data_IF_929136617997
#
_entry.id   IF_929136617997
#
_cell.length_a   1.000
_cell.length_b   1.000
_cell.length_c   1.000
_cell.angle_alpha   90.00
_cell.angle_beta   90.00
_cell.angle_gamma   90.00
#
_symmetry.space_group_name_H-M   'P 1'
#
loop_
_entity.id
_entity.type
_entity.pdbx_description
1 polymer ?
#
# COMPACT_ATOMS: atom_id res chain seq x y z
N UNK A 1 2.65 -14.74 16.40
CA UNK A 1 1.80 -15.27 15.39
C UNK A 1 0.47 -14.46 15.17
N UNK A 2 -0.03 -13.95 14.04
CA UNK A 2 -1.10 -12.90 13.70
C UNK A 2 -2.05 -13.54 12.44
N UNK A 3 -3.26 -13.29 13.28
CA UNK A 3 -3.81 -14.26 12.40
C UNK A 3 -4.66 -12.82 11.13
N UNK A 4 -4.54 -12.13 10.49
CA UNK A 4 -5.15 -11.51 9.33
C UNK A 4 -6.53 -11.20 8.81
N UNK A 5 -7.17 -10.59 9.59
CA UNK A 5 -8.61 -10.39 9.84
C UNK A 5 -9.27 -9.79 8.81
N UNK A 6 -8.51 -8.48 8.79
CA UNK A 6 -8.68 -6.97 7.88
C UNK A 6 -7.59 -6.51 7.00
N UNK A 7 -7.70 -5.82 6.04
CA UNK A 7 -6.36 -5.13 5.19
C UNK A 7 -6.44 -4.03 4.86
N UNK A 8 -5.58 -3.11 4.57
CA UNK A 8 -5.52 -1.63 4.53
C UNK A 8 -5.90 -1.79 2.84
N UNK A 9 -6.45 -0.54 2.34
CA UNK A 9 -6.73 -0.30 1.26
C UNK A 9 -5.58 0.09 0.29
N UNK A 10 -5.82 -0.01 -1.28
CA UNK A 10 -4.53 0.21 -2.14
C UNK A 10 -5.20 1.48 -2.75
N UNK A 11 -4.37 2.07 -3.23
CA UNK A 11 -4.18 3.14 -4.07
C UNK A 11 -2.80 3.54 -4.52
N UNK A 12 -2.56 2.97 -5.90
CA UNK A 12 -1.55 3.25 -6.25
C UNK A 12 -1.68 4.66 -7.76
N UNK A 13 -0.76 5.27 -7.42
CA UNK A 13 -0.86 6.46 -8.51
C UNK A 13 -0.16 6.89 -9.41
N UNK A 14 -0.13 7.42 -10.51
CA UNK A 14 0.83 8.04 -11.35
C UNK A 14 0.73 9.48 -11.42
N UNK A 15 1.69 10.45 -11.31
CA UNK A 15 1.62 11.54 -11.57
C UNK A 15 2.44 11.96 -12.79
N UNK A 16 1.97 12.57 -13.58
CA UNK A 16 2.39 13.01 -15.12
C UNK A 16 2.93 14.52 -14.60
N UNK A 17 4.19 15.23 -14.25
CA UNK A 17 4.41 16.75 -15.05
C UNK A 17 4.68 16.92 -16.03
N UNK A 18 4.02 17.58 -16.75
CA UNK A 18 5.01 18.22 -18.39
C UNK A 18 4.94 20.23 -18.04
N UNK A 19 6.53 20.45 -18.97
CA UNK A 19 6.57 21.67 -19.07
C UNK A 19 7.33 21.99 -20.29
N UNK A 20 6.88 23.42 -20.67
CA UNK A 20 7.83 23.58 -21.96
C UNK A 20 9.20 23.21 -22.25
N UNK A 21 9.84 23.00 -23.30
CA UNK A 21 10.97 22.55 -23.23
C UNK A 21 12.07 24.06 -23.00
N UNK A 22 13.12 23.97 -22.08
CA UNK A 22 14.21 24.64 -21.50
C UNK A 22 15.00 24.23 -21.33
N UNK A 23 16.44 25.12 -21.50
CA UNK A 23 18.01 24.85 -21.69
C UNK A 23 18.51 25.09 -20.02
N UNK A 24 19.26 24.31 -19.56
CA UNK A 24 20.06 24.23 -18.44
C UNK A 24 20.86 25.43 -18.04
N UNK A 25 21.43 25.93 -19.69
CA UNK A 25 21.38 27.36 -20.10
C UNK A 25 21.18 28.68 -19.71
N UNK A 26 19.81 28.36 -19.69
CA UNK A 26 18.71 29.69 -20.03
C UNK A 26 17.13 29.19 -19.10
N UNK A 27 17.62 28.92 -18.16
CA UNK A 27 16.32 28.61 -16.89
C UNK A 27 15.26 29.37 -16.85
N UNK A 28 15.15 30.58 -17.13
CA UNK A 28 14.82 31.97 -16.70
C UNK A 28 13.31 32.08 -16.74
N UNK A 29 12.61 30.96 -17.70
CA UNK A 29 11.13 31.34 -17.66
C UNK A 29 9.91 29.99 -17.84
N UNK A 30 10.68 28.79 -18.03
CA UNK A 30 9.94 28.05 -17.91
C UNK A 30 10.32 26.63 -16.73
N UNK A 31 9.02 25.81 -16.13
CA UNK A 31 9.13 25.36 -14.91
C UNK A 31 9.96 24.09 -15.50
N UNK A 32 10.70 23.77 -14.85
CA UNK A 32 11.77 22.43 -14.63
C UNK A 32 10.71 21.41 -14.07
N UNK A 33 10.27 20.47 -14.96
CA UNK A 33 9.37 18.96 -14.74
C UNK A 33 9.81 18.46 -13.35
N UNK A 34 11.35 18.41 -13.57
CA UNK A 34 11.79 17.54 -12.08
C UNK A 34 11.73 18.15 -10.78
N UNK A 35 12.34 19.84 -10.92
CA UNK A 35 12.48 20.67 -9.78
C UNK A 35 10.52 20.59 -9.33
N UNK A 36 9.41 20.59 -10.17
CA UNK A 36 8.21 21.09 -9.80
C UNK A 36 7.57 19.22 -9.27
N UNK A 37 7.98 18.42 -9.97
CA UNK A 37 7.97 16.89 -9.17
C UNK A 37 8.83 16.71 -7.75
N UNK A 38 9.16 17.45 -7.97
CA UNK A 38 10.22 17.17 -6.13
C UNK A 38 9.47 18.07 -5.62
N UNK A 39 9.01 19.38 -5.74
CA UNK A 39 8.33 20.05 -4.44
C UNK A 39 6.98 19.53 -4.33
N UNK A 40 6.23 18.98 -5.60
CA UNK A 40 4.86 18.12 -5.26
C UNK A 40 5.06 16.92 -4.47
N UNK A 41 5.91 15.88 -4.10
CA UNK A 41 6.49 15.20 -3.79
C UNK A 41 6.58 15.59 -2.58
N UNK A 42 6.81 16.30 -1.92
CA UNK A 42 7.18 16.96 -0.71
C UNK A 42 6.23 17.47 -0.10
N UNK A 43 5.51 18.18 -0.74
CA UNK A 43 4.03 18.92 -0.26
C UNK A 43 3.43 17.57 -0.10
N UNK A 44 3.29 16.46 -1.40
CA UNK A 44 1.49 15.75 -0.61
C UNK A 44 1.95 14.46 0.13
N UNK A 45 3.23 14.05 0.49
CA UNK A 45 3.68 13.84 1.54
C UNK A 45 3.52 14.40 2.80
N UNK A 46 3.57 15.95 3.13
CA UNK A 46 3.12 16.45 4.19
C UNK A 46 1.47 16.67 3.95
N UNK A 47 0.89 16.97 3.39
CA UNK A 47 -0.37 17.13 3.49
C UNK A 47 -1.20 16.01 3.84
N UNK A 48 -1.07 14.16 2.90
CA UNK A 48 -1.15 13.22 3.53
C UNK A 48 -0.88 12.85 5.00
N UNK A 49 0.13 12.85 5.43
CA UNK A 49 0.13 12.40 7.06
C UNK A 49 -0.22 13.61 7.84
N UNK A 50 -0.34 15.13 7.30
CA UNK A 50 -1.13 16.22 8.56
C UNK A 50 -2.88 15.66 8.04
N UNK A 51 -3.49 15.23 6.67
CA UNK A 51 -4.81 14.88 6.68
C UNK A 51 -5.17 13.78 7.23
N UNK A 52 -4.43 12.55 7.41
CA UNK A 52 -4.54 11.45 7.95
C UNK A 52 -3.70 10.60 9.24
N UNK A 53 -3.71 11.57 10.09
CA UNK A 53 -2.79 10.77 11.22
C UNK A 53 -3.30 9.76 11.98
N UNK A 54 -4.73 9.14 11.57
CA UNK A 54 -5.11 7.97 12.04
C UNK A 54 -4.31 7.01 12.26
N UNK A 55 -4.79 6.58 13.63
CA UNK A 55 -3.82 5.24 13.69
C UNK A 55 -4.73 3.63 14.39
N UNK A 56 -4.50 2.58 13.89
CA UNK A 56 -4.72 1.39 14.29
C UNK A 56 -4.08 0.36 14.63
N UNK A 57 -3.85 0.23 15.83
CA UNK A 57 -3.04 0.17 16.95
C UNK A 57 -3.12 -2.48 16.29
N UNK A 58 -4.00 -2.52 15.54
CA UNK A 58 -4.23 -4.22 15.29
C UNK A 58 -3.50 -4.11 14.11
N UNK A 59 -2.92 -3.04 13.16
CA UNK A 59 -1.92 -3.43 12.55
C UNK A 59 -0.30 -3.34 12.52
N UNK A 60 0.75 -4.03 12.06
CA UNK A 60 1.50 -3.65 12.39
C UNK A 60 2.07 -2.74 11.94
N UNK A 61 2.03 -2.38 10.94
CA UNK A 61 2.25 -0.40 10.68
C UNK A 61 0.82 0.27 10.74
N UNK A 62 0.98 1.05 12.04
CA UNK A 62 -0.83 1.39 12.58
C UNK A 62 -0.80 2.53 11.93
N UNK A 63 -0.51 3.09 10.75
CA UNK A 63 -1.06 4.58 10.06
C UNK A 63 -0.78 4.12 8.62
N UNK A 64 -1.45 5.09 8.11
CA UNK A 64 -1.29 5.03 6.55
C UNK A 64 -0.53 5.16 5.87
N UNK A 65 0.22 4.43 4.85
CA UNK A 65 1.02 4.69 4.57
C UNK A 65 1.17 5.63 2.72
N UNK A 66 1.88 6.45 2.58
CA UNK A 66 2.07 7.18 1.22
C UNK A 66 3.30 7.26 0.31
N UNK A 67 3.70 6.07 0.33
CA UNK A 67 5.12 5.66 -0.08
C UNK A 67 5.73 5.73 -1.75
N UNK A 68 6.62 7.08 -2.16
CA UNK A 68 6.92 6.78 -3.25
C UNK A 68 7.50 5.72 -3.95
N UNK A 69 7.44 5.48 -5.02
CA UNK A 69 7.98 4.31 -5.57
C UNK A 69 8.58 5.14 -7.40
N UNK A 70 10.10 4.54 -7.56
CA UNK A 70 10.62 4.65 -8.74
C UNK A 70 10.58 5.85 -9.55
N UNK A 71 11.39 6.28 -9.98
CA UNK A 71 11.43 7.46 -10.75
C UNK A 71 12.06 7.04 -12.37
N UNK A 72 11.37 6.96 -13.41
CA UNK A 72 11.92 6.80 -14.34
C UNK A 72 12.54 7.25 -15.09
N UNK A 73 13.93 7.61 -15.31
CA UNK A 73 14.49 8.74 -15.86
C UNK A 73 14.81 8.31 -17.09
N UNK A 74 14.11 9.85 -17.65
CA UNK A 74 13.80 9.70 -19.37
C UNK A 74 14.76 10.79 -19.79
N UNK A 75 15.73 11.36 -18.80
CA UNK A 75 17.13 12.14 -20.06
C UNK A 75 18.50 11.41 -19.61
N UNK A 76 18.67 11.05 -21.20
CA UNK A 76 19.96 11.04 -21.63
C UNK A 76 21.16 11.96 -21.44
N UNK A 77 20.94 13.49 -21.10
CA UNK A 77 21.88 14.46 -22.17
C UNK A 77 21.58 15.13 -20.62
N UNK A 78 22.47 15.91 -20.14
CA UNK A 78 22.69 16.54 -19.52
C UNK A 78 22.22 18.31 -19.59
N UNK A 79 22.17 18.62 -20.93
CA UNK A 79 22.12 19.97 -21.48
C UNK A 79 20.52 20.48 -21.61
N UNK A 80 19.74 19.20 -21.95
CA UNK A 80 18.35 19.43 -22.15
C UNK A 80 17.52 18.80 -20.56
N UNK A 81 16.95 19.56 -20.59
CA UNK A 81 15.52 19.26 -19.46
C UNK A 81 14.86 18.99 -20.60
N UNK A 82 13.99 17.63 -19.67
CA UNK A 82 13.15 16.78 -19.80
C UNK A 82 11.67 17.58 -19.46
N UNK A 83 10.96 17.09 -20.86
CA UNK A 83 9.88 17.69 -21.11
C UNK A 83 8.81 17.20 -20.37
N UNK A 84 8.74 16.10 -19.45
CA UNK A 84 8.02 15.80 -19.22
C UNK A 84 8.82 14.97 -17.81
N UNK A 85 7.78 14.55 -16.63
CA UNK A 85 8.53 14.29 -15.60
C UNK A 85 7.72 12.78 -14.53
N UNK A 86 7.81 12.03 -14.46
CA UNK A 86 7.06 10.82 -13.65
C UNK A 86 7.24 10.80 -11.74
N UNK A 87 5.79 10.79 -11.37
CA UNK A 87 6.20 10.27 -10.06
C UNK A 87 5.10 9.14 -9.84
N UNK A 88 5.53 8.34 -8.90
CA UNK A 88 4.65 6.87 -8.85
C UNK A 88 4.41 7.04 -7.13
N UNK A 89 3.27 6.36 -7.07
CA UNK A 89 2.74 6.38 -5.46
C UNK A 89 2.02 5.23 -4.87
N UNK A 90 2.23 4.68 -4.17
CA UNK A 90 1.94 3.39 -3.22
C UNK A 90 1.27 3.97 -1.97
N UNK A 91 -0.20 4.30 -2.13
CA UNK A 91 -0.82 4.40 -0.38
C UNK A 91 -1.06 3.07 -0.12
N UNK A 92 -1.37 2.77 1.41
CA UNK A 92 -1.75 1.64 2.03
C UNK A 92 -2.69 2.61 3.17
N UNK A 93 -3.95 2.33 3.05
CA UNK A 93 -5.12 3.23 3.78
C UNK A 93 -5.38 2.47 4.55
N UNK A 94 -5.59 2.77 5.57
CA UNK A 94 -6.69 2.87 6.92
C UNK A 94 -8.14 2.03 6.66
N UNK A 95 -8.63 1.40 6.90
CA UNK A 95 -9.91 0.80 6.60
C UNK A 95 -10.91 1.65 7.24
N UNK A 96 -10.69 2.91 8.30
CA UNK A 96 -11.37 4.10 8.61
C UNK A 96 -11.71 5.38 7.70
N UNK A 97 -10.09 5.42 6.46
CA UNK A 97 -10.35 6.35 5.38
C UNK A 97 -10.63 6.31 4.21
N UNK A 98 -11.61 7.56 3.94
CA UNK A 98 -12.07 6.90 2.42
C UNK A 98 -11.12 7.11 1.60
N UNK A 99 -10.84 6.39 0.04
CA UNK A 99 -10.13 7.04 -0.60
C UNK A 99 -10.17 8.15 -1.31
N UNK A 100 -11.45 8.57 -1.90
CA UNK A 100 -12.02 9.13 -2.45
C UNK A 100 -11.55 10.76 -1.57
N UNK A 101 -11.36 10.64 0.08
CA UNK A 101 -10.76 11.78 0.70
C UNK A 101 -9.01 12.02 0.34
N UNK A 102 -8.95 10.68 -0.19
CA UNK A 102 -7.00 11.09 -0.27
C UNK A 102 -7.11 11.32 -1.77
N UNK A 103 -7.97 10.80 -2.62
CA UNK A 103 -7.38 11.38 -3.94
C UNK A 103 -8.07 12.51 -4.12
N UNK A 104 -8.88 13.46 -3.28
CA UNK A 104 -9.14 15.05 -3.20
C UNK A 104 -8.08 16.06 -2.58
N UNK A 105 -7.08 15.40 -1.38
CA UNK A 105 -6.05 16.01 -1.44
C UNK A 105 -4.77 16.25 -2.54
N UNK A 106 -5.04 14.91 -2.94
CA UNK A 106 -3.63 14.64 -4.13
C UNK A 106 -3.87 15.59 -5.52
N UNK A 107 -5.29 15.81 -5.72
CA UNK A 107 -5.93 16.63 -6.78
C UNK A 107 -5.98 17.76 -6.51
N UNK A 108 -6.10 18.20 -5.19
CA UNK A 108 -5.67 19.59 -4.81
C UNK A 108 -5.09 20.42 -5.13
N UNK A 109 -3.82 19.41 -4.11
CA UNK A 109 -2.39 19.40 -4.40
C UNK A 109 -2.02 19.60 -5.64
N UNK A 110 -2.17 18.66 -6.48
CA UNK A 110 -1.62 18.76 -8.20
C UNK A 110 -2.26 20.46 -8.40
N UNK A 111 -3.70 20.69 -8.90
CA UNK A 111 -3.98 21.70 -9.35
C UNK A 111 -3.23 22.61 -8.61
N UNK A 112 -3.15 23.06 -7.09
CA UNK A 112 -2.27 23.92 -6.48
C UNK A 112 -0.92 24.07 -6.93
N UNK A 113 0.35 23.09 -7.25
CA UNK A 113 1.28 22.99 -8.08
C UNK A 113 1.32 23.58 -9.70
N UNK A 114 -0.12 23.02 -10.55
CA UNK A 114 -0.01 23.52 -11.05
C UNK A 114 -0.12 24.96 -11.68
N UNK A 115 -0.68 25.30 -10.89
CA UNK A 115 -1.24 26.63 -11.10
C UNK A 115 -0.13 27.77 -10.62
N UNK A 116 0.93 27.59 -10.02
CA UNK A 116 1.99 28.25 -8.93
C UNK A 116 3.03 27.67 -9.81
N UNK A 117 3.22 26.60 -10.40
CA UNK A 117 4.38 27.08 -11.36
C UNK A 117 4.24 26.70 -12.86
N UNK A 118 3.13 26.88 -13.02
CA UNK A 118 2.43 26.86 -14.53
C UNK A 118 2.48 25.72 -15.66
N UNK A 119 3.17 24.84 -14.99
CA UNK A 119 3.04 23.33 -15.45
C UNK A 119 2.14 22.68 -15.52
N UNK A 120 2.09 21.52 -16.45
CA UNK A 120 0.75 20.45 -16.46
C UNK A 120 1.00 19.60 -15.32
N UNK A 121 0.02 19.05 -14.71
CA UNK A 121 0.46 18.16 -13.45
C UNK A 121 -1.31 17.28 -14.12
N UNK A 122 -0.86 16.08 -14.15
CA UNK A 122 -1.82 14.84 -14.39
C UNK A 122 -2.13 13.60 -13.41
N UNK A 123 -3.14 13.44 -12.77
CA UNK A 123 -3.19 12.17 -12.32
C UNK A 123 -3.47 11.18 -12.52
N UNK A 124 -3.27 9.94 -12.57
CA UNK A 124 -3.98 8.44 -13.30
C UNK A 124 -3.70 7.79 -11.82
N UNK A 125 -4.69 7.12 -11.85
CA UNK A 125 -5.51 6.40 -11.03
C UNK A 125 -4.55 4.75 -11.81
N UNK A 126 -3.62 4.20 -11.38
CA UNK A 126 -3.15 2.50 -11.64
C UNK A 126 -3.87 1.75 -11.03
N UNK A 127 -3.93 1.53 -9.67
CA UNK A 127 -4.34 0.50 -8.88
C UNK A 127 -5.69 1.20 -7.73
N UNK A 128 -6.61 0.47 -7.72
CA UNK A 128 -7.45 1.13 -6.50
C UNK A 128 -8.27 -0.07 -5.71
N UNK A 129 -8.11 -0.20 -5.05
CA UNK A 129 -8.90 -1.30 -3.98
C UNK A 129 -9.50 -0.71 -2.77
N UNK A 130 -10.63 -0.46 -2.62
CA UNK A 130 -10.98 0.11 -1.51
C UNK A 130 -11.05 -0.97 -0.52
N UNK A 131 -10.62 -0.69 1.31
CA UNK A 131 -10.76 -1.62 1.97
C UNK A 131 -12.34 -1.87 2.51
N UNK A 132 -12.07 -3.26 2.85
CA UNK A 132 -13.19 -4.30 3.22
C UNK A 132 -13.49 -4.43 4.85
N UNK A 133 -15.01 -4.63 5.02
CA UNK A 133 -15.06 -5.13 6.24
C UNK A 133 -14.46 -6.11 7.18
N UNK A 134 -13.60 -6.45 8.38
CA UNK A 134 -13.18 -6.99 8.56
C UNK A 134 -13.80 -8.34 8.95
N UNK A 135 -13.60 -9.99 8.91
CA UNK A 135 -13.79 -10.71 9.28
C UNK A 135 -13.95 -10.58 11.06
N UNK A 136 -15.20 -10.82 11.23
CA UNK A 136 -15.30 -11.09 12.87
C UNK A 136 -14.80 -12.29 13.46
N UNK A 137 -14.34 -11.90 14.88
CA UNK A 137 -13.21 -12.99 15.38
C UNK A 137 -14.12 -14.08 16.01
N UNK A 138 -15.07 -14.11 16.00
CA UNK A 138 -16.26 -14.71 15.93
C UNK A 138 -16.40 -16.13 14.92
N UNK A 139 -15.84 -15.81 14.27
CA UNK A 139 -16.20 -16.25 13.28
C UNK A 139 -15.39 -17.78 12.99
N UNK A 140 -15.90 -19.18 12.46
CA UNK A 140 -15.59 -20.30 12.84
C UNK A 140 -13.70 -20.71 12.25
N UNK A 141 -14.22 -19.69 10.86
CA UNK A 141 -12.69 -19.37 10.46
C UNK A 141 -11.41 -19.34 10.98
N UNK A 142 -12.06 -18.22 11.89
CA UNK A 142 -10.87 -17.76 13.12
C UNK A 142 -10.58 -18.52 14.48
N UNK A 143 -11.81 -19.19 14.68
CA UNK A 143 -11.89 -20.26 15.65
C UNK A 143 -11.05 -20.97 15.50
N UNK A 144 -11.57 -21.87 14.05
CA UNK A 144 -10.67 -23.32 13.73
C UNK A 144 -9.20 -22.85 13.78
N UNK A 145 -8.80 -21.72 12.92
CA UNK A 145 -7.39 -21.39 12.97
C UNK A 145 -6.59 -21.12 14.15
N UNK A 146 -7.42 -20.90 14.90
CA UNK A 146 -6.62 -20.20 16.03
C UNK A 146 -6.48 -21.80 16.72
N UNK A 147 -6.89 -22.33 17.18
CA UNK A 147 -6.66 -23.72 17.62
C UNK A 147 -6.19 -24.82 17.21
N UNK A 148 -5.69 -24.97 15.62
CA UNK A 148 -4.94 -25.38 15.40
C UNK A 148 -3.72 -25.15 14.98
N UNK A 149 -3.30 -23.21 15.34
CA UNK A 149 -2.24 -23.21 15.52
C UNK A 149 -1.82 -22.71 17.16
N UNK A 150 -2.42 -23.10 17.55
CA UNK A 150 -2.09 -23.09 19.10
C UNK A 150 -1.68 -24.33 19.35
N UNK A 151 -2.41 -25.79 18.54
CA UNK A 151 -1.82 -27.12 18.60
C UNK A 151 -0.15 -27.24 18.36
N UNK A 152 0.00 -26.56 17.06
CA UNK A 152 1.26 -26.63 16.73
C UNK A 152 2.27 -26.13 16.96
N UNK A 153 1.99 -24.65 17.59
CA UNK A 153 2.90 -23.77 18.11
C UNK A 153 3.11 -23.83 19.82
N UNK A 154 2.09 -23.94 20.35
CA UNK A 154 2.04 -23.88 21.48
C UNK A 154 1.66 -22.82 22.06
N UNK A 155 0.99 -21.64 21.66
CA UNK A 155 0.85 -20.22 21.86
C UNK A 155 -0.52 -19.74 21.16
N UNK A 156 -1.41 -19.27 22.03
CA UNK A 156 -2.67 -18.68 21.41
C UNK A 156 -2.62 -17.28 20.40
N UNK A 157 -2.45 -17.69 18.77
CA UNK A 157 -2.24 -16.79 17.58
C UNK A 157 -3.24 -15.37 18.23
N UNK A 158 -2.55 -14.24 17.90
CA UNK A 158 -3.59 -12.58 18.05
C UNK A 158 -4.28 -12.46 16.70
N UNK A 159 -5.32 -11.58 16.63
CA UNK A 159 -5.86 -11.23 15.51
C UNK A 159 -5.82 -9.71 15.08
N UNK A 160 -5.78 -9.58 14.22
CA UNK A 160 -5.28 -8.54 13.40
C UNK A 160 -5.16 -7.91 11.86
N UNK A 161 -4.83 -6.74 11.27
CA UNK A 161 -4.54 -6.58 10.27
C UNK A 161 -2.76 -6.83 9.46
N UNK A 162 -3.44 -7.00 8.56
CA UNK A 162 -2.05 -7.11 7.38
C UNK A 162 -2.04 -5.91 6.39
N UNK A 163 -0.86 -5.21 6.56
CA UNK A 163 -0.45 -4.19 5.42
C UNK A 163 -0.50 -4.58 4.28
N UNK A 164 -0.61 -5.79 3.70
CA UNK A 164 -0.31 -5.94 2.20
C UNK A 164 -1.96 -6.50 1.90
N UNK A 165 -2.42 -6.14 0.59
CA UNK A 165 -3.60 -6.49 0.00
C UNK A 165 -3.41 -8.13 -0.27
N UNK A 166 -4.36 -8.98 -0.22
CA UNK A 166 -4.63 -9.99 -0.68
C UNK A 166 -5.97 -10.66 -1.23
N UNK A 167 -6.24 -12.05 -1.53
CA UNK A 167 -7.12 -12.21 -1.91
C UNK A 167 -8.40 -12.14 -1.39
N UNK A 168 -8.06 -12.20 0.30
CA UNK A 168 -9.30 -12.25 1.07
C UNK A 168 -9.71 -10.71 1.34
N UNK A 169 -9.43 -9.80 0.75
CA UNK A 169 -10.88 -8.74 0.86
C UNK A 169 -11.67 -8.60 -0.38
N UNK A 170 -11.27 -9.79 -1.77
CA UNK A 170 -11.80 -9.55 -2.58
C UNK A 170 -13.21 -10.78 -2.31
N UNK A 171 -12.78 -11.70 -1.63
CA UNK A 171 -13.75 -12.99 -0.77
C UNK A 171 -15.09 -12.53 0.18
N UNK A 172 -13.70 -10.88 1.12
CA UNK A 172 -15.07 -10.54 2.24
C UNK A 172 -15.90 -9.59 1.09
N UNK A 173 -15.66 -8.82 0.02
CA UNK A 173 -16.45 -8.24 -0.69
C UNK A 173 -17.70 -8.98 -1.14
N UNK A 174 -17.42 -10.51 -1.06
CA UNK A 174 -18.30 -11.66 -1.73
C UNK A 174 -19.09 -11.90 -0.63
N UNK A 175 -19.15 -11.50 0.92
CA UNK A 175 -19.97 -12.21 1.89
C UNK A 175 -19.23 -13.19 2.71
N UNK A 176 -18.10 -13.54 2.13
CA UNK A 176 -17.49 -14.98 2.58
C UNK A 176 -16.59 -14.06 3.68
N UNK A 177 -15.98 -14.87 4.79
CA UNK A 177 -15.04 -14.55 5.75
C UNK A 177 -13.84 -15.37 6.21
N UNK A 178 -13.25 -14.76 5.30
CA UNK A 178 -11.98 -15.53 4.87
C UNK A 178 -10.62 -14.51 6.00
N UNK A 179 -9.92 -15.66 6.43
CA UNK A 179 -8.63 -14.43 7.11
C UNK A 179 -7.16 -15.42 6.00
N UNK A 180 -6.44 -14.63 6.64
CA UNK A 180 -4.93 -14.43 5.84
C UNK A 180 -4.13 -15.02 7.54
N UNK A 181 -3.27 -15.99 6.90
CA UNK A 181 -2.24 -16.68 7.66
C UNK A 181 -1.20 -17.32 6.71
N UNK A 182 0.29 -16.79 7.65
CA UNK A 182 1.11 -17.90 7.25
C UNK A 182 3.07 -17.69 8.26
N UNK A 183 3.78 -18.28 7.91
CA UNK A 183 4.15 -18.09 8.85
C UNK A 183 5.82 -16.97 7.92
N UNK A 184 6.35 -15.84 8.12
CA UNK A 184 7.49 -15.39 7.42
C UNK A 184 8.33 -14.59 8.80
N UNK A 185 9.18 -14.33 7.95
CA UNK A 185 10.39 -13.65 8.88
C UNK A 185 10.80 -12.06 8.73
N UNK A 186 9.73 -11.92 8.00
CA UNK A 186 9.45 -10.40 7.24
C UNK A 186 10.26 -9.91 6.04
N UNK A 187 10.97 -11.02 5.40
CA UNK A 187 12.19 -10.93 3.95
C UNK A 187 10.86 -10.49 2.84
N UNK A 188 10.06 -10.59 2.59
CA UNK A 188 8.96 -10.56 1.44
C UNK A 188 9.53 -9.08 0.88
N UNK A 189 9.60 -9.34 -0.65
CA UNK A 189 10.26 -8.76 -1.08
C UNK A 189 11.54 -7.93 -1.27
N UNK A 190 12.79 -8.83 -0.35
CA UNK A 190 13.43 -8.44 -0.88
C UNK A 190 14.46 -8.78 -1.66
N UNK A 191 15.58 -8.38 -2.07
CA UNK A 191 16.29 -9.30 -2.91
C UNK A 191 17.29 -10.67 -2.68
N UNK A 192 16.91 -10.92 -1.54
CA UNK A 192 17.36 -12.44 -0.84
C UNK A 192 16.30 -13.05 -0.01
N UNK A 193 14.82 -13.08 -0.80
CA UNK A 193 13.86 -13.32 0.31
C UNK A 193 13.87 -15.18 0.00
N UNK A 194 13.43 -15.80 1.02
CA UNK A 194 13.71 -16.86 1.85
C UNK A 194 12.26 -17.43 1.96
N UNK A 195 12.20 -18.95 2.06
CA UNK A 195 11.35 -19.21 3.37
C UNK A 195 11.81 -20.36 3.80
N UNK A 196 12.11 -20.25 5.23
CA UNK A 196 12.26 -21.55 6.32
C UNK A 196 11.07 -22.61 5.97
N UNK A 197 12.07 -23.88 5.71
CA UNK A 197 11.30 -25.45 5.73
C UNK A 197 10.83 -25.58 7.05
N UNK A 198 11.06 -25.60 8.21
CA UNK A 198 10.59 -25.43 9.62
C UNK A 198 9.01 -24.85 9.44
N UNK A 199 8.87 -23.82 8.18
CA UNK A 199 7.82 -22.91 8.60
C UNK A 199 6.66 -23.72 7.61
N UNK A 200 7.23 -24.45 6.34
CA UNK A 200 6.54 -24.95 5.86
C UNK A 200 5.92 -25.95 6.21
N UNK A 201 6.93 -26.74 7.34
CA UNK A 201 6.32 -28.20 7.87
C UNK A 201 5.41 -27.78 8.80
N UNK A 202 5.23 -26.72 9.68
CA UNK A 202 4.57 -26.39 10.72
C UNK A 202 3.44 -25.79 10.13
N UNK A 203 3.49 -24.90 9.21
CA UNK A 203 2.21 -24.33 8.68
C UNK A 203 1.24 -26.01 7.22
N UNK A 204 1.76 -26.87 7.13
CA UNK A 204 1.28 -27.71 6.38
C UNK A 204 0.55 -28.81 7.67
N UNK A 205 1.58 -28.47 9.00
CA UNK A 205 0.41 -29.14 10.20
C UNK A 205 -0.69 -29.19 9.98
N UNK A 206 -0.88 -27.58 10.65
CA UNK A 206 -2.03 -26.60 10.50
C UNK A 206 -2.62 -26.52 9.79
N UNK A 207 -2.71 -26.54 8.64
CA UNK A 207 -3.76 -27.20 7.08
C UNK A 207 -4.31 -28.25 6.93
N UNK A 208 -3.23 -29.70 7.75
CA UNK A 208 -3.75 -30.76 8.12
C UNK A 208 -4.52 -31.31 9.02
N UNK A 209 -5.05 -30.34 10.68
CA UNK A 209 -5.55 -30.01 10.98
C UNK A 209 -6.60 -29.69 10.99
N UNK A 210 -7.13 -28.44 10.66
CA UNK A 210 -7.69 -27.80 9.71
C UNK A 210 -8.62 -28.68 8.71
N UNK A 211 -8.26 -29.40 7.94
CA UNK A 211 -8.93 -30.80 6.81
C UNK A 211 -9.30 -31.42 7.59
N UNK A 212 -8.70 -32.23 8.61
CA UNK A 212 -9.23 -33.38 9.38
C UNK A 212 -10.66 -33.13 10.18
N UNK A 213 -10.48 -31.62 11.03
CA UNK A 213 -11.41 -31.24 11.62
C UNK A 213 -12.75 -30.20 10.65
N UNK A 214 -12.81 -29.95 9.49
CA UNK A 214 -13.78 -29.52 8.62
C UNK A 214 -14.50 -30.68 8.01
N UNK A 215 -14.23 -32.05 8.20
CA UNK A 215 -14.86 -33.41 7.51
C UNK A 215 -15.98 -34.10 8.50
N UNK A 216 -15.65 -33.48 10.15
CA UNK A 216 -16.83 -33.89 10.88
C UNK A 216 -18.15 -32.96 10.89
#
# INVERSE_FOLDING_TARGET
DLIGIKEKGKLGIKLTIEAKHSCSGSPGKVANPIRVANILSNDLDRALHRAFPDHDRSFLSPESTFEPRGIIDSSTFLEINPEREYRFIDCRILPSINIDSVLKIISDECDRIAHFTGAGVFLEILEREDPVASTPVGTDTVVYLSSAVEEVYGSTPSTGGTCNWTIASELRRRGLKPVVWGQSDGVEGFPDEYCRMEHMFSEASVFAILMSGCMK
#
